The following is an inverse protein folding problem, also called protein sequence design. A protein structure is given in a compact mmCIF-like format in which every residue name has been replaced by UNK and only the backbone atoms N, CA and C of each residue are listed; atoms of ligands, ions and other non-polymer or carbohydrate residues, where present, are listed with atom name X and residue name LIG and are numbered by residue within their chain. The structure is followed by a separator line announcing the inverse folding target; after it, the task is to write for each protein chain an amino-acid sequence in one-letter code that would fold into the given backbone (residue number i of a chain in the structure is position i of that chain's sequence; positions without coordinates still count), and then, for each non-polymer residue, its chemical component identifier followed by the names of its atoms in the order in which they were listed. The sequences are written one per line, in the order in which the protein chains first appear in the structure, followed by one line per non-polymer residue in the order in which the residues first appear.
data_IF_497127041579
#
_entry.id   IF_497127041579
#
_cell.length_a   1.000
_cell.length_b   1.000
_cell.length_c   1.000
_cell.angle_alpha   90.00
_cell.angle_beta   90.00
_cell.angle_gamma   90.00
#
_symmetry.space_group_name_H-M   'P 1'
#
loop_
_entity.id
_entity.type
_entity.pdbx_description
1 polymer ?
#
# COMPACT_ATOMS: atom_id res chain seq x y z
N UNK A 1 23.98 -28.71 -15.43
CA UNK A 1 24.29 -28.83 -13.42
C UNK A 1 23.15 -28.46 -12.98
N UNK A 2 21.64 -28.83 -12.97
CA UNK A 2 21.11 -28.81 -11.77
C UNK A 2 21.69 -28.87 -10.33
N UNK A 3 21.69 -27.73 -9.89
CA UNK A 3 21.02 -27.33 -8.62
C UNK A 3 20.10 -27.83 -8.15
N UNK A 4 19.96 -28.79 -7.13
CA UNK A 4 18.99 -29.46 -6.08
C UNK A 4 19.12 -28.28 -5.01
N UNK A 5 17.81 -27.48 -5.12
CA UNK A 5 18.16 -25.80 -4.39
C UNK A 5 17.71 -27.05 -2.79
N UNK A 6 18.58 -27.03 -2.08
CA UNK A 6 18.31 -27.88 -0.92
C UNK A 6 17.34 -27.26 -0.06
N UNK A 7 15.96 -28.39 0.09
CA UNK A 7 15.15 -27.54 1.03
C UNK A 7 15.83 -27.33 2.71
N UNK A 8 15.12 -26.27 2.38
CA UNK A 8 15.34 -25.68 3.72
C UNK A 8 14.01 -25.71 4.66
N UNK A 9 14.85 -26.16 5.61
CA UNK A 9 13.47 -26.58 6.57
C UNK A 9 13.09 -25.88 6.90
N UNK A 10 11.72 -25.65 6.67
CA UNK A 10 10.83 -24.56 6.62
C UNK A 10 10.58 -23.91 8.43
N UNK A 11 11.18 -22.92 8.18
CA UNK A 11 10.65 -21.79 9.58
C UNK A 11 9.55 -22.20 10.55
N UNK A 12 9.31 -23.32 10.89
CA UNK A 12 8.06 -23.43 12.06
C UNK A 12 7.80 -22.79 12.87
N UNK A 13 6.90 -21.74 13.20
CA UNK A 13 6.95 -20.89 14.30
C UNK A 13 6.31 -21.60 15.78
N UNK A 14 7.00 -21.60 16.60
CA UNK A 14 6.68 -22.11 17.83
C UNK A 14 5.03 -21.59 18.27
N UNK A 15 4.64 -22.56 18.76
CA UNK A 15 2.85 -22.70 19.03
C UNK A 15 2.35 -21.50 19.50
N UNK A 16 3.31 -21.13 21.00
CA UNK A 16 2.65 -19.79 21.47
C UNK A 16 2.89 -18.67 20.38
N UNK A 17 3.82 -19.01 18.95
CA UNK A 17 3.80 -17.57 18.66
C UNK A 17 2.37 -17.94 17.63
N UNK A 18 2.35 -19.02 17.35
CA UNK A 18 1.12 -19.45 16.57
C UNK A 18 -0.20 -18.29 17.06
N UNK A 19 -0.38 -19.15 18.11
CA UNK A 19 -1.54 -18.79 18.73
C UNK A 19 -1.81 -16.98 19.19
N UNK A 20 -1.20 -16.57 18.90
CA UNK A 20 -1.11 -14.95 18.93
C UNK A 20 -1.11 -14.03 17.89
N UNK A 21 -0.74 -15.16 16.78
CA UNK A 21 -0.88 -14.30 15.07
C UNK A 21 -1.94 -14.65 13.84
N UNK A 22 -2.31 -16.03 14.70
CA UNK A 22 -3.24 -16.64 13.65
C UNK A 22 -4.94 -15.80 13.76
N UNK A 23 -5.24 -15.66 14.98
CA UNK A 23 -6.23 -14.92 15.24
C UNK A 23 -6.42 -13.35 14.50
N UNK A 24 -5.43 -13.36 13.98
CA UNK A 24 -5.45 -11.57 13.61
C UNK A 24 -5.01 -11.87 12.01
N UNK A 25 -4.51 -12.99 11.22
CA UNK A 25 -4.09 -13.21 10.18
C UNK A 25 -5.32 -13.76 9.39
N UNK A 26 -6.11 -14.90 10.02
CA UNK A 26 -6.82 -15.61 9.60
C UNK A 26 -5.65 -16.79 8.77
N UNK A 27 -6.19 -17.91 7.61
CA UNK A 27 -5.77 -19.29 7.49
C UNK A 27 -4.58 -18.83 6.18
N UNK A 28 -3.63 -17.43 6.30
CA UNK A 28 -2.87 -17.10 5.71
C UNK A 28 -1.40 -17.51 5.97
N UNK A 29 -0.12 -17.68 5.03
CA UNK A 29 0.69 -17.85 5.49
C UNK A 29 2.11 -17.14 5.96
N UNK A 30 2.92 -17.38 6.83
CA UNK A 30 3.63 -17.03 7.12
C UNK A 30 5.06 -16.86 6.49
N UNK A 31 5.59 -16.38 5.86
CA UNK A 31 6.33 -16.28 4.59
C UNK A 31 7.72 -16.40 4.80
N UNK A 32 7.73 -15.67 5.73
CA UNK A 32 9.37 -15.03 6.62
C UNK A 32 9.08 -13.77 7.47
N UNK A 33 10.06 -12.68 7.67
CA UNK A 33 10.16 -11.77 8.47
C UNK A 33 9.74 -10.78 8.13
N UNK A 34 8.86 -9.57 8.46
CA UNK A 34 8.45 -8.74 7.73
C UNK A 34 9.30 -7.32 7.79
N UNK A 35 9.20 -6.64 7.31
CA UNK A 35 9.77 -4.93 7.55
C UNK A 35 9.60 -4.44 9.21
N UNK A 36 8.49 -5.01 9.93
CA UNK A 36 8.09 -4.13 10.89
C UNK A 36 8.52 -5.77 11.71
N UNK A 37 9.41 -6.63 11.63
CA UNK A 37 9.75 -7.96 12.61
C UNK A 37 7.99 -8.54 13.51
N UNK A 38 7.40 -8.20 12.52
CA UNK A 38 5.50 -8.94 12.83
C UNK A 38 5.01 -9.48 11.26
N UNK A 39 4.71 -10.66 11.64
CA UNK A 39 3.53 -11.39 10.80
C UNK A 39 2.53 -10.32 9.73
N UNK A 40 3.31 -9.16 9.40
CA UNK A 40 2.01 -8.19 8.74
C UNK A 40 2.12 -8.69 6.85
N UNK A 41 1.16 -7.68 6.15
CA UNK A 41 1.06 -8.11 4.73
C UNK A 41 1.60 -6.21 4.36
N UNK A 42 2.41 -6.05 3.43
CA UNK A 42 2.47 -4.39 3.00
C UNK A 42 3.17 -4.26 1.66
N UNK A 43 2.50 -3.63 0.79
CA UNK A 43 2.94 -3.91 -0.72
C UNK A 43 4.03 -2.56 -0.80
N UNK A 44 4.71 -2.82 -0.56
CA UNK A 44 6.36 -1.27 -0.48
C UNK A 44 7.37 -2.28 -1.46
N UNK A 45 7.42 -0.80 -2.04
CA UNK A 45 9.02 -0.83 -3.25
C UNK A 45 10.04 -1.18 -2.44
N UNK A 46 10.25 -0.67 -1.59
CA UNK A 46 12.03 -0.90 -0.68
C UNK A 46 12.12 -2.42 0.12
N UNK A 47 10.87 -2.72 0.32
CA UNK A 47 10.43 -4.51 0.92
C UNK A 47 9.89 -4.78 -0.27
N UNK A 48 10.54 -6.26 -1.11
CA UNK A 48 9.55 -6.51 -1.90
C UNK A 48 9.00 -8.25 -1.64
N UNK A 49 9.24 -8.35 -0.61
CA UNK A 49 9.18 -9.73 0.35
C UNK A 49 7.97 -9.75 1.26
N UNK A 50 6.87 -9.91 1.47
CA UNK A 50 6.31 -9.77 2.97
C UNK A 50 6.50 -10.38 3.65
N UNK A 51 5.66 -10.32 5.17
CA UNK A 51 6.08 -11.22 5.64
C UNK A 51 4.86 -12.41 5.22
N UNK A 52 3.80 -12.22 5.10
CA UNK A 52 2.81 -13.14 4.68
C UNK A 52 1.95 -12.99 2.88
N UNK A 53 1.74 -14.18 2.81
CA UNK A 53 0.77 -13.84 1.62
C UNK A 53 -0.37 -12.90 1.80
N UNK A 54 -0.99 -12.53 0.21
CA UNK A 54 -1.67 -12.09 0.65
C UNK A 54 -3.38 -12.67 0.76
N UNK A 55 -3.36 -13.70 0.01
CA UNK A 55 -4.77 -14.08 -0.05
C UNK A 55 -5.03 -15.45 0.96
N UNK A 56 -5.94 -15.76 1.55
CA UNK A 56 -5.63 -16.82 2.19
C UNK A 56 -5.49 -18.63 1.56
N UNK A 57 -5.29 -19.55 2.51
CA UNK A 57 -5.22 -20.91 2.07
C UNK A 57 -6.51 -21.32 1.81
N UNK A 58 -7.02 -21.32 0.36
CA UNK A 58 -8.18 -21.46 0.11
C UNK A 58 -8.12 -23.32 -1.24
N UNK A 59 -8.85 -24.19 -0.76
CA UNK A 59 -8.30 -25.04 -1.84
C UNK A 59 -7.62 -24.98 -3.03
N UNK A 60 -8.77 -24.27 -3.99
CA UNK A 60 -7.48 -23.67 -5.11
C UNK A 60 -6.31 -23.48 -5.18
N UNK A 61 -5.80 -22.23 -4.07
CA UNK A 61 -4.37 -21.78 -3.47
C UNK A 61 -3.67 -23.08 -3.17
N UNK A 62 -4.04 -23.76 -2.53
CA UNK A 62 -3.36 -25.11 -2.28
C UNK A 62 -3.23 -25.99 -3.31
N UNK A 63 -3.95 -26.01 -4.68
CA UNK A 63 -3.58 -26.91 -5.05
C UNK A 63 -2.58 -26.51 -6.11
N UNK A 64 -2.78 -25.10 -6.20
CA UNK A 64 -1.51 -24.42 -7.13
C UNK A 64 -0.40 -23.99 -6.53
N UNK A 65 -0.44 -24.38 -5.14
CA UNK A 65 0.94 -24.59 -4.19
C UNK A 65 1.52 -25.74 -4.56
N UNK A 66 1.01 -26.84 -4.86
CA UNK A 66 1.32 -27.97 -4.47
C UNK A 66 1.87 -28.08 -6.05
N UNK A 67 1.34 -27.75 -7.14
CA UNK A 67 1.86 -27.61 -8.61
C UNK A 67 3.40 -27.05 -8.37
N UNK A 68 3.03 -25.76 -7.37
CA UNK A 68 4.42 -24.94 -7.42
C UNK A 68 5.73 -25.43 -7.30
N UNK A 69 5.61 -26.57 -6.08
CA UNK A 69 6.68 -27.09 -5.62
C UNK A 69 7.11 -28.10 -6.61
N UNK A 70 6.52 -28.30 -8.06
CA UNK A 70 6.53 -29.16 -9.44
C UNK A 70 7.42 -28.53 -10.38
N UNK A 71 7.94 -28.42 -11.57
CA UNK A 71 8.46 -28.36 -12.74
C UNK A 71 7.77 -26.64 -13.21
N UNK A 72 8.26 -25.68 -12.94
CA UNK A 72 7.55 -24.58 -13.02
C UNK A 72 7.27 -24.41 -14.97
N UNK A 73 8.12 -25.07 -16.05
CA UNK A 73 7.59 -25.30 -17.05
C UNK A 73 6.15 -26.20 -17.59
N UNK A 74 6.01 -26.74 -16.43
CA UNK A 74 4.36 -27.12 -17.04
C UNK A 74 2.92 -26.36 -16.25
N UNK A 75 3.49 -25.31 -15.59
CA UNK A 75 2.32 -24.30 -15.38
C UNK A 75 1.90 -23.71 -16.21
N UNK A 76 0.92 -22.92 -16.55
CA UNK A 76 0.07 -22.28 -17.50
C UNK A 76 0.44 -21.15 -16.97
N UNK A 77 0.58 -20.02 -18.23
CA UNK A 77 0.48 -18.44 -17.91
C UNK A 77 -0.28 -17.97 -16.63
N UNK A 78 -1.66 -18.73 -17.01
CA UNK A 78 -2.70 -18.14 -16.06
C UNK A 78 -2.19 -19.07 -14.44
N UNK A 79 -1.91 -20.05 -14.25
CA UNK A 79 -1.56 -20.68 -13.04
C UNK A 79 -0.77 -19.86 -12.34
N UNK A 80 0.74 -19.27 -13.32
CA UNK A 80 1.46 -18.19 -12.88
C UNK A 80 0.73 -17.22 -12.01
N UNK A 81 0.32 -16.13 -12.81
CA UNK A 81 -0.67 -14.97 -12.74
C UNK A 81 -1.28 -14.97 -11.44
N UNK A 82 -2.51 -16.44 -11.49
CA UNK A 82 -3.20 -16.83 -10.00
C UNK A 82 -2.07 -16.85 -8.94
N UNK A 83 -1.12 -17.81 -8.96
CA UNK A 83 -0.23 -17.39 -7.83
C UNK A 83 0.81 -16.34 -7.34
N UNK A 84 1.16 -15.82 -8.22
CA UNK A 84 1.10 -14.26 -8.40
C UNK A 84 0.33 -13.32 -7.00
N UNK A 85 -1.24 -13.44 -7.77
CA UNK A 85 -2.01 -12.94 -6.97
C UNK A 85 -2.55 -13.51 -5.87
N UNK A 86 -2.10 -14.86 -5.41
CA UNK A 86 -2.29 -15.40 -4.22
C UNK A 86 -1.01 -14.94 -3.19
N UNK A 87 0.31 -14.90 -3.97
CA UNK A 87 0.93 -14.53 -2.91
C UNK A 87 1.13 -12.72 -3.20
N UNK A 88 0.64 -12.08 -3.95
CA UNK A 88 0.69 -10.46 -3.87
C UNK A 88 -0.36 -9.84 -4.19
N UNK A 89 -0.35 -8.72 -3.55
CA UNK A 89 -2.16 -7.77 -3.49
C UNK A 89 -1.94 -7.01 -5.38
N UNK A 90 -0.22 -6.31 -5.35
CA UNK A 90 -0.08 -5.13 -6.23
C UNK A 90 1.45 -5.37 -6.60
N UNK A 91 0.90 -5.34 -8.05
CA UNK A 91 1.99 -5.48 -8.70
C UNK A 91 2.88 -4.59 -8.41
N UNK A 92 4.85 -4.08 -8.89
CA UNK A 92 5.05 -2.85 -8.74
C UNK A 92 4.80 -2.22 -9.58
N UNK A 93 4.30 -1.97 -10.74
CA UNK A 93 3.66 -0.78 -12.36
C UNK A 93 2.24 -0.67 -11.20
N UNK A 94 1.73 -1.81 -10.21
CA UNK A 94 0.45 -0.94 -10.00
C UNK A 94 0.76 -0.15 -8.50
N UNK A 95 1.69 -0.49 -8.12
CA UNK A 95 2.03 0.47 -6.62
C UNK A 95 2.72 2.00 -6.58
N UNK A 96 3.19 1.21 -7.90
CA UNK A 96 4.16 2.95 -8.51
C UNK A 96 2.96 3.64 -9.64
N UNK A 97 2.00 3.72 -9.63
CA UNK A 97 1.05 4.15 -10.63
C UNK A 97 0.68 5.80 -10.10
N UNK A 98 0.42 6.29 -11.42
CA UNK A 98 0.32 7.95 -10.41
C UNK A 98 -1.45 8.19 -10.22
N UNK A 99 -1.79 8.73 -9.16
CA UNK A 99 -2.78 8.82 -8.67
C UNK A 99 -3.55 9.99 -9.42
N UNK A 100 -2.56 11.09 -9.18
CA UNK A 100 -3.23 12.72 -9.64
C UNK A 100 -3.76 13.10 -8.63
N UNK A 101 -3.81 12.79 -7.99
CA UNK A 101 -4.10 13.37 -6.31
C UNK A 101 -3.76 15.04 -5.89
N UNK A 102 -1.82 15.26 -6.61
CA UNK A 102 -1.45 16.54 -6.71
C UNK A 102 -2.52 17.48 -7.48
N UNK A 103 -3.31 17.14 -8.75
CA UNK A 103 -5.02 17.79 -8.96
C UNK A 103 -5.54 18.39 -7.87
N UNK A 104 -6.02 17.19 -6.85
CA UNK A 104 -7.27 18.08 -5.84
C UNK A 104 -6.28 18.54 -4.66
N UNK A 105 -4.99 18.62 -4.17
CA UNK A 105 -4.32 19.03 -3.64
C UNK A 105 -4.29 20.64 -3.80
N UNK A 106 -4.01 20.68 -4.97
CA UNK A 106 -3.47 21.72 -5.99
C UNK A 106 -4.96 22.69 -6.28
N UNK A 107 -6.12 21.80 -6.61
CA UNK A 107 -7.14 22.79 -6.88
C UNK A 107 -8.16 23.28 -5.47
N UNK A 108 -8.09 22.47 -4.24
CA UNK A 108 -8.34 22.73 -3.25
C UNK A 108 -7.50 24.02 -2.56
N UNK A 109 -6.56 23.86 -2.28
CA UNK A 109 -5.75 24.89 -2.05
C UNK A 109 -5.71 26.64 -2.93
N UNK A 110 -6.04 26.81 -4.17
CA UNK A 110 -6.60 27.58 -5.13
C UNK A 110 -8.00 28.05 -4.84
N UNK A 111 -8.64 27.24 -4.44
CA UNK A 111 -10.33 27.65 -3.59
C UNK A 111 -9.82 28.21 -2.57
N UNK A 112 -9.38 27.60 -1.48
CA UNK A 112 -9.30 28.09 -0.20
C UNK A 112 -8.66 29.68 -0.65
N UNK A 113 -7.63 29.60 -1.16
CA UNK A 113 -6.69 31.10 -1.56
C UNK A 113 -7.69 32.24 -2.41
N UNK A 114 -8.65 31.56 -2.37
CA UNK A 114 -9.53 32.92 -3.79
C UNK A 114 -11.14 32.95 -2.83
N UNK A 115 -11.40 31.81 -1.62
CA UNK A 115 -12.69 32.38 -0.79
C UNK A 115 -11.97 33.64 0.11
N UNK A 116 -10.75 33.46 0.56
CA UNK A 116 -10.27 33.84 1.55
C UNK A 116 -9.79 35.63 1.07
N UNK A 117 -9.75 35.88 -0.22
CA UNK A 117 -9.36 37.07 -1.22
C UNK A 117 -10.47 37.48 -0.83
N UNK A 118 -11.51 36.63 -1.34
CA UNK A 118 -12.93 37.03 -1.88
C UNK A 118 -13.86 37.82 -0.47
N UNK A 119 -13.32 37.07 0.80
CA UNK A 119 -13.45 37.55 1.90
C UNK A 119 -12.82 38.36 2.62
N UNK A 120 -11.29 38.66 2.39
CA UNK A 120 -10.45 40.08 2.62
C UNK A 120 -11.84 41.61 1.60
N UNK A 121 -11.97 41.55 0.73
CA UNK A 121 -12.44 42.19 -0.16
C UNK A 121 -13.50 42.68 0.19
N UNK A 122 -14.47 41.45 0.78
CA UNK A 122 -16.08 41.81 1.44
C UNK A 122 -15.95 42.49 2.51
N UNK A 123 -15.18 42.23 3.69
CA UNK A 123 -14.93 43.09 4.59
C UNK A 123 -14.09 44.30 4.59
N UNK A 124 -13.80 44.80 3.42
CA UNK A 124 -13.22 46.01 3.39
C UNK A 124 -14.21 46.69 2.37
N UNK A 125 -15.05 46.05 1.89
CA UNK A 125 -16.23 46.86 1.60
C UNK A 125 -17.33 47.31 2.31
N UNK A 126 -17.19 46.19 3.35
CA UNK A 126 -18.15 46.35 4.36
C UNK A 126 -18.65 46.83 5.54
N UNK A 127 -17.58 46.14 5.69
CA UNK A 127 -16.71 46.17 7.42
C UNK A 127 -15.92 47.19 8.08
N UNK A 128 -14.56 47.32 7.02
CA UNK A 128 -13.60 48.60 7.44
C UNK A 128 -13.87 50.03 6.66
N UNK A 129 -13.47 50.76 7.61
CA UNK A 129 -13.94 52.33 7.69
C UNK A 129 -13.41 53.04 6.17
N UNK A 130 -14.54 53.48 5.65
CA UNK A 130 -13.88 54.10 3.99
C UNK A 130 -12.76 54.89 4.38
N UNK A 131 -12.91 55.94 5.67
CA UNK A 131 -11.61 56.49 5.63
C UNK A 131 -10.58 55.98 6.07
N UNK A 132 -9.49 56.07 5.48
CA UNK A 132 -8.17 56.17 5.95
C UNK A 132 -7.59 57.24 6.66
N UNK A 133 -6.90 56.66 7.95
CA UNK A 133 -6.23 58.42 8.73
C UNK A 133 -5.66 58.89 7.99
N UNK A 134 -5.90 60.19 8.03
CA UNK A 134 -4.92 61.25 7.89
C UNK A 134 -3.69 61.24 7.31
N UNK A 135 -2.88 60.91 8.71
CA UNK A 135 -1.59 60.40 8.57
C UNK A 135 -1.08 59.21 7.32
N UNK A 136 -2.00 58.73 6.53
CA UNK A 136 -1.61 57.84 5.58
C UNK A 136 -1.41 58.19 4.23
N UNK A 137 -1.42 59.65 4.04
CA UNK A 137 -1.35 60.53 2.68
C UNK A 137 -0.08 60.94 2.45
N UNK A 138 0.14 60.56 1.34
CA UNK A 138 1.74 60.41 0.89
C UNK A 138 2.04 62.13 0.86
N UNK A 139 3.01 62.41 1.49
CA UNK A 139 3.43 63.72 1.14
C UNK A 139 3.71 64.67 0.19
#
# INVERSE_FOLDING_TARGET
TTSVCKQEEVVTLSQTQKDKFYPKIGNRDIVGNGYSARPCYEDRTDYPFPALTWKANTPDVVALKDKELGEWKNLTMEERKELYRASFCQTFSEMNAPTGEWKQIFSATLLVCTASALWMWWCEHFIFAKQLPESMTPE
#
